data_IF_102059634567
#
_entry.id   IF_102059634567
#
_cell.length_a   1.000
_cell.length_b   1.000
_cell.length_c   1.000
_cell.angle_alpha   90.00
_cell.angle_beta   90.00
_cell.angle_gamma   90.00
#
_symmetry.space_group_name_H-M   'P 1'
#
loop_
_entity.id
_entity.type
_entity.pdbx_description
1 polymer ?
#
# COMPACT_ATOMS: atom_id res chain seq x y z
N UNK A 1 -4.51 1.35 7.04
CA UNK A 1 -4.75 2.95 7.78
C UNK A 1 -5.58 2.74 9.71
N UNK A 2 -5.91 1.51 10.45
CA UNK A 2 -6.18 1.06 11.67
C UNK A 2 -4.39 1.40 12.67
N UNK A 3 -3.19 0.54 11.46
CA UNK A 3 -1.79 0.63 12.37
C UNK A 3 -1.65 1.84 12.52
N UNK A 4 -1.39 2.58 11.37
CA UNK A 4 -1.58 4.06 11.35
C UNK A 4 -2.09 4.93 12.23
N UNK A 5 -3.25 5.15 11.99
CA UNK A 5 -3.91 5.57 12.73
C UNK A 5 -3.78 5.07 14.82
N UNK A 6 -2.95 3.58 15.14
CA UNK A 6 -2.89 3.43 16.14
C UNK A 6 -1.35 4.29 16.82
N UNK A 7 -0.15 4.36 15.69
CA UNK A 7 0.77 4.85 15.63
C UNK A 7 0.91 6.30 16.09
N UNK A 8 0.16 6.63 15.46
CA UNK A 8 -0.13 8.39 15.52
C UNK A 8 -1.12 8.84 16.85
N UNK A 9 -1.81 7.82 17.50
CA UNK A 9 -2.39 8.20 18.88
C UNK A 9 -1.37 8.31 19.50
N UNK A 10 -0.76 6.59 19.53
CA UNK A 10 0.39 6.84 20.85
C UNK A 10 1.46 7.76 20.51
N UNK A 11 1.76 8.29 19.29
CA UNK A 11 2.69 9.04 19.11
C UNK A 11 2.10 10.51 19.77
N UNK A 12 0.86 10.94 19.56
CA UNK A 12 0.58 12.32 19.98
C UNK A 12 0.28 11.95 21.67
N UNK A 13 0.23 11.13 22.15
CA UNK A 13 0.04 10.55 23.83
C UNK A 13 0.96 10.90 24.32
N UNK A 14 2.22 10.16 23.94
CA UNK A 14 3.80 10.77 24.30
C UNK A 14 4.39 12.31 24.34
N UNK A 15 3.85 12.48 23.35
CA UNK A 15 3.88 14.40 23.24
C UNK A 15 3.28 15.33 24.28
N UNK A 16 1.98 14.82 24.33
CA UNK A 16 1.12 15.50 25.18
C UNK A 16 0.84 15.02 27.04
N UNK A 17 1.95 14.43 27.46
CA UNK A 17 1.94 13.45 28.59
C UNK A 17 0.74 12.87 28.84
N UNK A 18 -0.21 12.41 28.14
CA UNK A 18 -1.31 11.22 28.19
C UNK A 18 -1.16 9.92 28.15
N UNK A 19 -1.65 9.12 29.24
CA UNK A 19 -1.53 8.04 29.33
C UNK A 19 -1.59 7.15 28.00
N UNK A 20 -0.65 6.58 27.97
CA UNK A 20 -0.44 5.99 26.56
C UNK A 20 -1.59 4.83 26.36
N UNK A 21 -2.25 4.69 25.62
CA UNK A 21 -3.16 3.38 25.04
C UNK A 21 -2.74 1.93 25.52
N UNK A 22 -3.45 1.28 26.14
CA UNK A 22 -2.81 0.05 26.44
C UNK A 22 -2.22 -0.76 25.38
N UNK A 23 -1.08 -1.53 25.86
CA UNK A 23 -0.51 -2.56 24.97
C UNK A 23 -1.45 -3.27 23.47
N UNK A 24 -1.30 -2.82 22.33
CA UNK A 24 -2.66 -3.12 21.70
C UNK A 24 -2.46 -4.55 21.31
N UNK A 25 -3.37 -5.70 21.47
CA UNK A 25 -3.39 -6.77 20.52
C UNK A 25 -2.28 -6.96 19.54
N UNK A 26 -1.47 -7.44 18.71
CA UNK A 26 -0.51 -7.66 17.27
C UNK A 26 -1.91 -7.17 16.71
N UNK A 27 -1.53 -6.65 15.79
CA UNK A 27 -2.17 -5.97 14.70
C UNK A 27 -1.19 -6.09 13.34
N UNK A 28 -0.90 -7.33 12.96
CA UNK A 28 -0.35 -7.47 11.46
C UNK A 28 -1.13 -7.77 10.24
N UNK A 29 0.17 -8.44 9.31
CA UNK A 29 -0.80 -8.87 8.12
C UNK A 29 -1.23 -10.47 8.18
N UNK A 30 -0.96 -11.18 9.38
CA UNK A 30 -1.35 -12.18 9.44
C UNK A 30 -2.38 -12.37 10.74
N UNK A 31 -2.23 -11.56 11.47
CA UNK A 31 -3.11 -11.28 13.08
C UNK A 31 -3.85 -10.39 13.19
N UNK A 32 -5.01 -9.92 13.22
CA UNK A 32 -6.07 -11.13 13.51
C UNK A 32 -6.31 -11.95 11.91
N UNK A 33 -6.75 -12.66 11.77
CA UNK A 33 -7.18 -13.51 10.50
C UNK A 33 -8.38 -12.53 9.64
N UNK A 34 -8.49 -12.44 7.81
CA UNK A 34 -9.63 -11.82 7.77
C UNK A 34 -10.91 -12.01 8.36
N UNK A 35 -12.04 -11.40 8.55
CA UNK A 35 -12.94 -11.55 8.79
C UNK A 35 -14.10 -10.66 8.65
N UNK A 36 -15.44 -11.08 8.11
CA UNK A 36 -16.35 -10.12 7.76
C UNK A 36 -16.72 -8.92 9.31
N UNK A 37 -16.35 -7.61 8.73
CA UNK A 37 -16.79 -7.29 9.81
C UNK A 37 -18.02 -6.57 10.49
N UNK A 38 -19.14 -7.17 9.56
CA UNK A 38 -20.51 -7.22 10.25
C UNK A 38 -20.72 -8.43 10.96
N UNK A 39 -20.31 -9.66 10.57
CA UNK A 39 -20.78 -10.79 11.82
C UNK A 39 -19.30 -11.16 12.34
N UNK A 40 -18.11 -10.99 12.11
CA UNK A 40 -17.18 -11.56 12.68
C UNK A 40 -16.88 -13.33 11.88
N UNK A 41 -17.35 -13.57 11.10
CA UNK A 41 -17.36 -14.69 9.91
C UNK A 41 -15.86 -14.76 9.60
N UNK A 42 -15.04 -16.13 10.03
CA UNK A 42 -13.58 -16.05 9.57
C UNK A 42 -13.86 -16.12 7.67
N UNK A 43 -13.02 -15.43 7.54
CA UNK A 43 -12.95 -15.74 5.55
C UNK A 43 -11.96 -17.03 4.96
N UNK A 44 -12.82 -18.07 4.79
CA UNK A 44 -12.02 -19.23 4.62
C UNK A 44 -11.02 -19.07 3.09
N UNK A 45 -9.62 -19.83 3.58
CA UNK A 45 -9.14 -20.27 1.75
C UNK A 45 -9.95 -19.91 0.79
N UNK A 46 -10.80 -20.52 0.93
CA UNK A 46 -12.02 -20.95 -0.39
C UNK A 46 -12.65 -19.20 -1.06
N UNK A 47 -12.98 -18.58 0.34
CA UNK A 47 -13.72 -18.16 0.08
C UNK A 47 -12.41 -16.40 -0.07
N UNK A 48 -11.73 -16.88 -0.08
CA UNK A 48 -10.32 -15.72 0.15
C UNK A 48 -9.23 -16.06 -1.47
N UNK A 49 -10.04 -16.85 -2.66
CA UNK A 49 -9.60 -16.84 -3.73
C UNK A 49 -9.93 -15.64 -4.45
N UNK A 50 -8.99 -14.71 -4.91
CA UNK A 50 -9.19 -13.14 -5.88
C UNK A 50 -10.60 -13.72 -7.10
N UNK A 51 -11.41 -12.56 -6.37
CA UNK A 51 -12.12 -12.93 -8.03
C UNK A 51 -13.11 -13.65 -7.72
N UNK A 52 -12.84 -14.51 -7.75
CA UNK A 52 -13.65 -15.94 -8.30
C UNK A 52 -14.81 -16.00 -7.19
N UNK A 53 -14.29 -16.04 -5.66
CA UNK A 53 -15.01 -15.84 -4.92
C UNK A 53 -16.26 -14.88 -4.39
N UNK A 54 -15.35 -13.63 -5.28
CA UNK A 54 -16.69 -12.05 -4.87
C UNK A 54 -18.10 -12.77 -5.93
N UNK A 55 -17.65 -13.33 -7.63
CA UNK A 55 -18.31 -13.68 -8.02
C UNK A 55 -19.06 -14.53 -8.03
N UNK A 56 -18.61 -16.00 -7.13
CA UNK A 56 -18.96 -16.83 -6.66
C UNK A 56 -20.38 -16.41 -5.51
N UNK A 57 -20.01 -15.76 -4.69
CA UNK A 57 -20.91 -15.25 -3.46
C UNK A 57 -21.40 -13.76 -4.20
N UNK A 58 -21.77 -13.55 -5.04
CA UNK A 58 -22.55 -12.42 -5.66
C UNK A 58 -22.08 -11.12 -4.66
N UNK A 59 -20.85 -10.97 -4.58
CA UNK A 59 -20.46 -9.88 -3.51
C UNK A 59 -20.93 -9.63 -2.45
N UNK A 60 -21.57 -11.34 -1.60
CA UNK A 60 -22.08 -10.78 -0.53
C UNK A 60 -21.12 -11.96 0.68
N UNK A 61 -21.28 -11.49 1.78
CA UNK A 61 -20.30 -12.65 2.62
C UNK A 61 -21.49 -13.86 2.96
N UNK A 62 -20.77 -15.20 3.26
CA UNK A 62 -21.40 -16.39 3.03
C UNK A 62 -22.31 -16.57 4.33
N UNK A 63 -21.97 -16.23 5.35
CA UNK A 63 -22.82 -16.19 6.61
C UNK A 63 -23.68 -15.07 6.59
N UNK A 64 -23.22 -13.99 6.93
CA UNK A 64 -24.47 -12.80 7.28
C UNK A 64 -24.85 -11.98 5.71
N UNK A 65 -24.24 -12.58 4.60
CA UNK A 65 -25.32 -11.83 3.16
C UNK A 65 -24.95 -10.12 3.14
N UNK A 66 -24.34 -9.69 4.04
CA UNK A 66 -24.10 -8.24 3.90
C UNK A 66 -22.72 -7.88 2.69
N UNK A 67 -23.22 -6.88 1.95
CA UNK A 67 -22.32 -6.44 0.75
C UNK A 67 -21.18 -6.28 1.04
N UNK A 68 -20.13 -6.74 0.18
CA UNK A 68 -18.59 -6.73 0.20
C UNK A 68 -18.39 -5.34 -0.77
N UNK A 69 -17.44 -4.69 -0.39
CA UNK A 69 -16.98 -3.70 -1.91
C UNK A 69 -16.29 -3.91 -2.31
N UNK A 70 -16.62 -3.45 -3.75
CA UNK A 70 -15.93 -3.79 -5.31
C UNK A 70 -14.58 -3.24 -5.19
N UNK A 71 -14.17 -2.63 -4.11
CA UNK A 71 -12.94 -2.27 -3.96
C UNK A 71 -12.11 -3.20 -3.98
N UNK A 72 -12.24 -4.42 -2.73
CA UNK A 72 -11.22 -5.55 -2.98
C UNK A 72 -11.40 -6.32 -4.33
N UNK A 73 -12.36 -6.76 -5.38
CA UNK A 73 -11.52 -7.76 -6.45
C UNK A 73 -11.56 -6.53 -7.38
N UNK A 74 -11.42 -5.26 -7.22
CA UNK A 74 -10.63 -4.40 -7.94
C UNK A 74 -8.64 -4.26 -7.92
N UNK A 75 -9.10 -4.06 -6.61
CA UNK A 75 -7.53 -4.39 -6.16
C UNK A 75 -6.43 -5.42 -6.59
N UNK A 76 -7.28 -6.60 -6.28
CA UNK A 76 -7.19 -7.88 -7.05
C UNK A 76 -6.46 -7.73 -8.25
N UNK A 77 -7.51 -7.85 -9.11
CA UNK A 77 -7.51 -7.38 -10.92
C UNK A 77 -6.40 -6.53 -11.13
N UNK A 78 -6.56 -5.06 -10.64
CA UNK A 78 -5.35 -4.52 -10.76
C UNK A 78 -3.89 -4.98 -10.54
N UNK A 79 -3.86 -5.59 -8.88
CA UNK A 79 -2.84 -6.54 -9.04
C UNK A 79 -2.02 -7.14 -9.34
N UNK A 80 -2.95 -8.35 -10.03
CA UNK A 80 -2.67 -9.29 -10.25
C UNK A 80 -2.40 -9.02 -12.44
N UNK A 81 -3.05 -7.70 -13.01
CA UNK A 81 -2.95 -7.65 -14.17
C UNK A 81 -1.80 -7.11 -14.31
N UNK A 82 -0.78 -5.98 -13.39
CA UNK A 82 0.02 -5.59 -13.30
C UNK A 82 1.59 -6.57 -12.81
N UNK A 83 1.17 -7.50 -11.87
CA UNK A 83 2.10 -8.41 -11.78
C UNK A 83 2.09 -9.41 -13.36
N UNK A 84 1.45 -9.75 -13.98
CA UNK A 84 1.47 -10.25 -15.11
C UNK A 84 2.13 -10.05 -16.35
N UNK A 85 2.01 -8.19 -16.36
CA UNK A 85 2.25 -7.39 -17.16
C UNK A 85 3.66 -7.39 -16.86
N UNK A 86 4.21 -7.24 -15.56
CA UNK A 86 5.55 -7.21 -15.07
C UNK A 86 6.36 -8.37 -15.16
N UNK A 87 5.88 -9.53 -15.08
CA UNK A 87 6.59 -10.92 -15.51
C UNK A 87 6.86 -11.04 -16.86
N UNK A 88 5.62 -10.81 -17.73
CA UNK A 88 5.53 -11.00 -18.97
C UNK A 88 7.17 -10.23 -19.64
N UNK A 89 7.12 -8.80 -19.23
CA UNK A 89 7.79 -7.65 -19.17
C UNK A 89 9.65 -7.96 -19.42
N UNK A 90 10.10 -8.24 -18.01
CA UNK A 90 11.46 -8.56 -17.52
C UNK A 90 11.81 -9.90 -16.91
N UNK A 91 10.97 -11.19 -17.38
CA UNK A 91 11.50 -12.49 -17.08
C UNK A 91 11.17 -12.38 -15.82
N UNK A 92 11.81 -13.61 -15.32
CA UNK A 92 12.43 -13.82 -14.30
C UNK A 92 13.94 -13.42 -13.74
N UNK A 93 13.91 -11.79 -13.09
CA UNK A 93 14.93 -10.87 -13.18
C UNK A 93 15.01 -10.48 -11.81
N UNK A 94 15.83 -9.11 -11.50
CA UNK A 94 15.74 -8.66 -10.42
C UNK A 94 15.39 -7.61 -10.82
N UNK A 95 14.91 -7.13 -11.77
CA UNK A 95 14.16 -6.25 -12.13
C UNK A 95 12.57 -6.50 -12.31
N UNK A 96 12.17 -7.50 -12.44
CA UNK A 96 10.78 -8.38 -12.18
C UNK A 96 10.42 -7.81 -11.11
N UNK A 97 11.35 -8.42 -9.75
CA UNK A 97 11.33 -7.92 -8.28
C UNK A 97 11.13 -7.12 -8.02
N UNK A 98 11.75 -6.00 -8.28
CA UNK A 98 12.19 -4.36 -7.97
C UNK A 98 10.72 -3.66 -8.80
N UNK A 99 10.06 -4.09 -9.94
CA UNK A 99 8.90 -3.57 -10.89
C UNK A 99 8.13 -4.16 -9.58
N UNK A 100 7.42 -5.24 -9.16
CA UNK A 100 6.87 -5.99 -8.87
C UNK A 100 6.55 -5.37 -6.76
N UNK A 101 7.35 -5.15 -6.38
CA UNK A 101 8.02 -4.34 -5.44
C UNK A 101 6.97 -2.79 -5.30
N UNK A 102 7.81 -2.58 -6.44
CA UNK A 102 7.09 -0.91 -6.54
C UNK A 102 5.77 -0.84 -6.89
N UNK A 103 5.13 -1.65 -8.04
CA UNK A 103 3.65 -1.76 -8.38
C UNK A 103 2.50 -2.13 -6.99
N UNK A 104 3.14 -2.42 -6.56
CA UNK A 104 2.04 -3.07 -5.10
C UNK A 104 2.33 -1.85 -4.14
N UNK A 105 3.53 -1.48 -3.77
CA UNK A 105 3.93 -0.17 -3.32
C UNK A 105 2.87 0.98 -3.89
N UNK A 106 2.99 1.39 -5.03
CA UNK A 106 2.33 2.71 -5.62
C UNK A 106 0.58 1.87 -5.38
N UNK A 107 0.03 0.91 -5.36
CA UNK A 107 -1.26 0.52 -5.39
C UNK A 107 -1.55 0.75 -3.68
N UNK A 108 -0.84 0.30 -2.71
CA UNK A 108 -0.85 0.62 -1.19
C UNK A 108 -0.95 2.47 -1.26
N UNK A 109 -0.44 2.92 -1.68
CA UNK A 109 -0.18 3.89 -1.19
C UNK A 109 -1.27 5.12 -1.99
N UNK A 110 -1.88 5.10 -3.28
CA UNK A 110 -2.66 5.18 -4.00
C UNK A 110 -4.16 4.65 -2.84
N UNK A 111 -4.42 4.11 -2.38
CA UNK A 111 -5.52 3.68 -1.84
C UNK A 111 -5.53 4.38 -0.79
N UNK A 112 -4.08 4.19 0.45
CA UNK A 112 -3.93 5.04 1.20
C UNK A 112 -4.12 6.50 1.61
N UNK A 113 -3.89 7.02 0.35
CA UNK A 113 -4.14 8.62 -0.11
C UNK A 113 -5.33 9.44 -0.36
N UNK A 114 -6.14 7.96 -1.08
CA UNK A 114 -7.48 8.11 -1.34
C UNK A 114 -8.68 8.37 -0.39
N UNK A 115 -8.14 7.14 0.82
CA UNK A 115 -8.97 7.10 2.33
C UNK A 115 -8.50 8.28 3.23
N UNK A 116 -7.46 8.44 3.13
CA UNK A 116 -6.77 9.44 4.06
C UNK A 116 -6.08 10.53 4.01
N UNK A 117 -5.96 11.08 2.32
CA UNK A 117 -4.60 12.49 2.16
C UNK A 117 -3.76 12.30 2.99
N UNK A 118 -2.60 11.01 3.27
CA UNK A 118 -1.76 10.82 3.67
C UNK A 118 -0.94 9.83 2.96
N UNK A 119 0.90 10.64 2.85
CA UNK A 119 1.09 9.45 2.17
C UNK A 119 2.43 9.07 3.24
N UNK A 120 2.46 7.86 3.70
CA UNK A 120 3.33 7.30 4.57
C UNK A 120 4.18 7.19 4.37
N UNK A 121 5.88 8.11 5.09
CA UNK A 121 6.97 7.91 5.12
C UNK A 121 7.69 6.77 4.94
N UNK A 122 6.96 5.67 6.05
CA UNK A 122 7.52 4.11 6.27
C UNK A 122 7.10 3.06 5.46
N UNK A 123 7.05 3.76 3.99
CA UNK A 123 6.92 3.12 2.78
C UNK A 123 7.64 4.03 1.91
N UNK A 124 7.26 5.50 1.69
CA UNK A 124 7.83 6.11 0.63
C UNK A 124 9.16 6.22 0.43
N UNK A 125 10.05 6.19 1.99
CA UNK A 125 11.20 5.94 1.97
C UNK A 125 12.14 4.89 1.63
N UNK A 126 11.76 3.77 2.01
CA UNK A 126 12.32 2.55 1.85
C UNK A 126 11.94 2.31 0.52
N UNK A 127 11.22 2.59 0.04
CA UNK A 127 10.99 2.55 -1.61
C UNK A 127 12.13 3.14 -2.46
N UNK A 128 11.92 4.25 -2.27
CA UNK A 128 13.15 5.22 -2.39
C UNK A 128 14.60 4.45 -2.90
N UNK A 129 14.89 4.02 -1.26
CA UNK A 129 16.27 3.85 -0.94
C UNK A 129 16.49 2.15 -1.46
N UNK A 130 15.23 1.30 -1.75
CA UNK A 130 15.16 0.19 -2.74
C UNK A 130 15.74 0.67 -4.28
N UNK A 131 14.76 1.37 -4.69
CA UNK A 131 14.95 1.73 -6.31
C UNK A 131 16.82 2.54 -6.26
N UNK A 132 17.00 3.29 -5.88
CA UNK A 132 18.31 4.04 -5.77
C UNK A 132 19.41 2.43 -5.44
N UNK A 133 19.17 1.51 -4.40
CA UNK A 133 19.97 0.34 -4.53
C UNK A 133 20.02 -0.62 -5.78
N UNK A 134 18.74 -0.70 -6.27
CA UNK A 134 18.87 -1.50 -7.67
C UNK A 134 19.55 -0.68 -8.94
N UNK A 135 19.64 0.34 -9.06
CA UNK A 135 20.58 0.93 -9.83
C UNK A 135 21.47 1.44 -9.18
N UNK A 136 22.02 0.93 -8.29
CA UNK A 136 23.40 0.65 -8.17
C UNK A 136 24.27 -0.08 -9.32
N UNK A 137 23.24 -1.55 -9.49
CA UNK A 137 23.30 -2.25 -10.38
C UNK A 137 22.89 -2.02 -11.54
N UNK A 138 22.34 -1.14 -12.19
CA UNK A 138 21.88 -0.71 -13.25
C UNK A 138 20.71 -1.25 -13.46
N UNK A 139 20.03 -1.72 -13.14
CA UNK A 139 18.61 -2.49 -13.23
C UNK A 139 17.77 -2.02 -13.88
N UNK A 140 17.25 -0.83 -13.87
CA UNK A 140 16.41 -0.11 -14.50
C UNK A 140 17.30 1.44 -15.33
N UNK A 141 18.14 1.88 -14.73
CA UNK A 141 18.85 2.95 -15.12
C UNK A 141 20.09 3.34 -14.46
N UNK A 142 21.03 4.16 -15.00
CA UNK A 142 22.44 4.07 -14.47
C UNK A 142 22.21 5.01 -13.25
N UNK A 143 22.99 4.78 -11.64
CA UNK A 143 22.85 5.65 -10.80
C UNK A 143 22.40 6.68 -10.67
N UNK A 144 23.71 8.31 -11.62
CA UNK A 144 23.30 9.19 -11.64
C UNK A 144 22.07 9.41 -11.91
N UNK A 145 21.58 9.57 -13.66
CA UNK A 145 19.94 9.32 -13.50
C UNK A 145 18.72 9.19 -12.54
N UNK A 146 19.07 7.70 -11.81
CA UNK A 146 18.08 7.61 -10.79
C UNK A 146 18.17 8.45 -9.19
N UNK A 147 19.10 9.31 -9.20
CA UNK A 147 19.55 10.03 -8.41
C UNK A 147 19.19 11.43 -8.76
N UNK A 148 19.26 12.06 -10.47
CA UNK A 148 18.80 12.98 -10.64
C UNK A 148 17.35 13.07 -10.86
N UNK A 149 16.71 11.87 -10.95
CA UNK A 149 15.29 11.69 -11.00
C UNK A 149 14.89 11.79 -9.87
N UNK A 150 15.11 11.66 -8.99
CA UNK A 150 14.73 11.34 -6.95
C UNK A 150 14.66 13.22 -7.05
N UNK A 151 15.82 13.38 -7.20
CA UNK A 151 15.62 15.19 -7.12
C UNK A 151 14.96 15.74 -7.31
N UNK A 152 14.98 15.66 -8.90
CA UNK A 152 14.08 16.91 -9.65
C UNK A 152 12.64 15.97 -9.81
N UNK A 153 11.78 15.02 -9.29
CA UNK A 153 11.13 14.94 -8.15
C UNK A 153 10.10 15.69 -7.30
N UNK A 154 11.21 15.24 -6.08
CA UNK A 154 10.90 15.88 -5.05
C UNK A 154 10.97 17.53 -5.56
N UNK A 155 11.54 18.00 -6.15
CA UNK A 155 11.47 19.73 -6.58
C UNK A 155 10.70 20.30 -7.29
N UNK A 156 10.11 19.40 -8.16
CA UNK A 156 8.67 19.30 -9.13
C UNK A 156 7.67 19.53 -8.21
N UNK A 157 7.57 19.02 -6.77
CA UNK A 157 6.29 18.48 -6.39
C UNK A 157 6.52 19.70 -5.17
N UNK A 158 7.59 19.73 -4.96
CA UNK A 158 8.23 21.31 -3.53
C UNK A 158 7.82 22.45 -4.35
N UNK A 159 8.08 23.07 -5.71
CA UNK A 159 7.90 23.85 -6.46
C UNK A 159 6.37 23.93 -6.22
N UNK A 160 5.35 23.12 -6.90
CA UNK A 160 4.08 23.43 -7.12
C UNK A 160 3.31 23.57 -5.74
N UNK A 161 4.13 23.20 -4.36
CA UNK A 161 3.77 23.57 -2.91
C UNK A 161 3.68 24.73 -2.76
N UNK A 162 4.62 25.47 -3.10
CA UNK A 162 5.16 26.63 -2.72
C UNK A 162 4.83 27.87 -3.60
N UNK A 163 4.50 27.50 -4.72
CA UNK A 163 3.74 28.06 -5.57
C UNK A 163 2.05 28.04 -5.03
N UNK A 164 1.24 27.06 -5.25
CA UNK A 164 0.07 26.99 -4.31
C UNK A 164 0.41 27.87 -2.84
N UNK A 165 0.88 28.12 -2.18
CA UNK A 165 1.19 28.69 -0.94
C UNK A 165 1.38 29.84 -0.96
N UNK A 166 2.19 30.35 -1.96
CA UNK A 166 2.17 31.52 -2.19
C UNK A 166 1.41 32.11 -2.73
N UNK A 167 0.14 31.72 -3.62
CA UNK A 167 -0.69 32.18 -4.69
C UNK A 167 -2.14 32.67 -3.41
N UNK A 168 -2.36 31.50 -2.41
CA UNK A 168 -3.56 31.43 -1.82
C UNK A 168 -2.99 31.73 -0.18
#
# INVERSE_FOLDING_TARGET
PKVMERQWRAECAELTGTASPPPAERFDLVVPRSACPKCGHGITALENIPIASYIALGGKCSACKAPISPRYPVVEALSGALAGYIAWRYGLSAAMLGALIFAWAMIALAFIDFDTFYLPDSITLPLLWLGLLLNTGAVFTDLRSAVIGAAAGYLALWTVYWAYKLAT
#
